data_IF_251965748469
#
_entry.id   IF_251965748469
#
_cell.length_a   1.000
_cell.length_b   1.000
_cell.length_c   1.000
_cell.angle_alpha   90.00
_cell.angle_beta   90.00
_cell.angle_gamma   90.00
#
_symmetry.space_group_name_H-M   'P 1'
#
loop_
_entity.id
_entity.type
_entity.pdbx_description
1 polymer ?
#
# COMPACT_ATOMS: atom_id res chain seq x y z
N UNK A 1 -16.67 -16.70 22.95
CA UNK A 1 -15.09 -16.37 22.27
C UNK A 1 -14.89 -17.94 22.55
N UNK A 2 -14.43 -18.63 21.58
CA UNK A 2 -14.38 -19.93 21.03
C UNK A 2 -12.60 -20.21 21.23
N UNK A 3 -12.66 -21.42 21.99
CA UNK A 3 -11.08 -21.35 21.90
C UNK A 3 -10.48 -22.37 20.68
N UNK A 4 -9.58 -22.05 20.08
CA UNK A 4 -9.10 -23.32 19.18
C UNK A 4 -7.86 -23.68 19.83
N UNK A 5 -7.71 -25.20 19.29
CA UNK A 5 -6.63 -26.06 20.02
C UNK A 5 -5.73 -27.19 18.86
N UNK A 6 -6.10 -26.29 17.55
CA UNK A 6 -5.96 -27.36 16.25
C UNK A 6 -5.10 -26.39 15.38
N UNK A 7 -3.78 -27.24 14.77
CA UNK A 7 -3.49 -26.21 13.26
C UNK A 7 -4.60 -26.66 12.42
N UNK A 8 -5.42 -27.76 12.47
CA UNK A 8 -6.23 -28.61 11.35
C UNK A 8 -7.80 -27.32 11.23
N UNK A 9 -7.94 -26.49 12.43
CA UNK A 9 -9.01 -25.99 12.79
C UNK A 9 -9.19 -25.03 10.94
N UNK A 10 -10.33 -25.07 10.16
CA UNK A 10 -10.51 -24.34 9.32
C UNK A 10 -10.15 -22.77 9.48
N UNK A 11 -10.34 -21.95 10.52
CA UNK A 11 -9.83 -20.80 10.84
C UNK A 11 -8.63 -20.65 10.48
N UNK A 12 -7.57 -21.40 11.42
CA UNK A 12 -6.18 -21.47 11.18
C UNK A 12 -5.82 -21.58 9.94
N UNK A 13 -6.41 -22.26 8.90
CA UNK A 13 -6.17 -22.93 7.68
C UNK A 13 -5.97 -21.49 6.85
N UNK A 14 -7.62 -20.75 6.87
CA UNK A 14 -8.07 -19.62 6.73
C UNK A 14 -6.64 -18.58 6.62
N UNK A 15 -6.56 -18.19 7.71
CA UNK A 15 -5.89 -17.21 7.90
C UNK A 15 -4.58 -17.55 7.26
N UNK A 16 -3.89 -19.27 7.48
CA UNK A 16 -2.80 -19.11 6.59
C UNK A 16 -2.28 -19.12 5.13
N UNK A 17 -4.20 -19.60 4.55
CA UNK A 17 -3.93 -19.38 2.79
C UNK A 17 -4.34 -17.83 2.36
N UNK A 18 -4.84 -16.43 3.23
CA UNK A 18 -4.96 -15.66 2.96
C UNK A 18 -3.16 -14.89 3.49
N UNK A 19 -2.90 -15.25 3.95
CA UNK A 19 -1.30 -15.19 3.77
C UNK A 19 -0.16 -15.38 2.94
N UNK A 20 -0.56 -16.16 2.25
CA UNK A 20 0.53 -16.74 0.92
C UNK A 20 -0.08 -16.42 0.05
N UNK A 21 -1.79 -16.56 -0.53
CA UNK A 21 -1.95 -16.98 -1.58
C UNK A 21 -3.22 -15.62 -1.76
N UNK A 22 -2.94 -15.04 -3.28
CA UNK A 22 -3.27 -13.53 -3.65
C UNK A 22 -4.76 -13.53 -4.29
N UNK A 23 -4.68 -15.08 -4.76
CA UNK A 23 -6.26 -15.35 -5.40
C UNK A 23 -7.12 -15.68 -4.14
N UNK A 24 -6.79 -16.44 -3.16
CA UNK A 24 -7.56 -16.73 -1.60
C UNK A 24 -8.07 -15.08 -1.12
N UNK A 25 -7.08 -14.18 -0.62
CA UNK A 25 -7.34 -13.10 -0.56
C UNK A 25 -8.98 -12.37 -1.92
N UNK A 26 -8.55 -12.35 -2.66
CA UNK A 26 -9.55 -11.46 -3.43
C UNK A 26 -10.73 -12.62 -3.58
N UNK A 27 -10.85 -13.70 -3.58
CA UNK A 27 -12.52 -14.76 -3.41
C UNK A 27 -12.88 -14.89 -1.97
N UNK A 28 -11.99 -14.57 -0.99
CA UNK A 28 -12.28 -14.06 0.37
C UNK A 28 -13.11 -12.73 0.50
N UNK A 29 -12.61 -11.73 0.02
CA UNK A 29 -12.63 -10.38 -0.19
C UNK A 29 -12.10 -9.89 1.13
N UNK A 30 -11.36 -10.63 1.56
CA UNK A 30 -10.36 -10.29 2.95
C UNK A 30 -8.73 -10.34 2.83
N UNK A 31 -7.99 -9.60 3.70
CA UNK A 31 -6.68 -10.26 4.06
C UNK A 31 -6.32 -9.98 5.74
N UNK A 32 -4.98 -10.59 5.69
CA UNK A 32 -4.86 -10.92 7.39
C UNK A 32 -3.71 -9.77 7.54
N UNK A 33 -3.68 -9.61 8.99
CA UNK A 33 -3.23 -8.79 9.42
C UNK A 33 -2.84 -9.10 10.80
N UNK A 34 -1.56 -9.00 11.20
CA UNK A 34 -0.95 -9.01 12.61
C UNK A 34 -0.28 -8.01 13.68
N UNK A 35 -0.85 -8.03 14.62
CA UNK A 35 -0.57 -7.43 16.11
C UNK A 35 -1.23 -6.29 16.42
N UNK A 36 -1.51 -6.02 17.55
CA UNK A 36 -2.12 -4.99 18.36
C UNK A 36 -2.06 -3.43 18.05
N UNK A 37 -1.42 -2.85 18.04
CA UNK A 37 -1.64 -1.70 17.75
C UNK A 37 -1.78 -1.40 16.16
N UNK A 38 -1.82 -2.31 15.27
CA UNK A 38 -2.34 -2.49 13.55
C UNK A 38 -3.75 -2.90 13.78
N UNK A 39 -4.15 -3.54 15.17
CA UNK A 39 -5.33 -3.90 14.78
C UNK A 39 -6.42 -2.46 15.60
N UNK A 40 -5.91 -1.80 16.98
CA UNK A 40 -6.18 -0.55 16.75
C UNK A 40 -6.54 0.69 15.98
N UNK A 41 -5.31 0.60 14.84
CA UNK A 41 -5.49 1.52 14.19
C UNK A 41 -6.77 1.24 12.84
N UNK A 42 -6.63 -0.20 12.48
CA UNK A 42 -7.85 -0.70 11.94
C UNK A 42 -9.17 0.01 12.42
N UNK A 43 -9.18 -0.35 13.59
CA UNK A 43 -10.43 -0.10 13.93
C UNK A 43 -10.86 1.54 14.43
N UNK A 44 -9.68 2.05 14.31
CA UNK A 44 -9.81 3.61 14.77
C UNK A 44 -10.29 4.26 13.46
N UNK A 45 -9.91 4.22 12.44
CA UNK A 45 -9.84 4.26 11.01
C UNK A 45 -10.99 3.86 10.36
N UNK A 46 -11.78 2.68 10.68
CA UNK A 46 -13.36 2.38 10.31
C UNK A 46 -12.95 1.50 9.58
N UNK A 47 -11.69 0.46 9.49
CA UNK A 47 -11.33 -0.53 8.73
C UNK A 47 -12.51 -1.88 9.04
N UNK A 48 -13.51 -2.22 8.12
CA UNK A 48 -14.05 -3.68 8.66
C UNK A 48 -13.14 -4.60 9.18
N UNK A 49 -13.03 -5.19 10.03
CA UNK A 49 -12.36 -6.06 10.87
C UNK A 49 -13.31 -7.38 11.05
N UNK A 50 -12.96 -8.56 10.36
CA UNK A 50 -13.89 -9.46 10.13
C UNK A 50 -13.97 -10.76 11.56
N UNK A 51 -12.30 -10.97 11.57
CA UNK A 51 -11.89 -11.51 12.95
C UNK A 51 -10.84 -11.03 13.53
N UNK A 52 -10.94 -11.88 14.74
CA UNK A 52 -9.80 -11.49 15.69
C UNK A 52 -9.63 -12.85 15.81
N UNK A 53 -7.89 -13.71 16.12
CA UNK A 53 -7.53 -15.01 16.88
C UNK A 53 -6.67 -14.43 18.12
N UNK A 54 -7.16 -13.92 19.51
CA UNK A 54 -6.22 -13.10 20.69
C UNK A 54 -5.02 -14.97 21.24
N UNK A 55 -4.14 -14.07 21.38
CA UNK A 55 -3.21 -15.32 21.91
C UNK A 55 -3.74 -15.15 23.74
N UNK A 56 -4.15 -16.37 24.45
CA UNK A 56 -4.79 -16.43 25.63
C UNK A 56 -6.29 -16.08 25.62
N UNK A 57 -6.04 -14.58 25.75
CA UNK A 57 -7.55 -13.90 25.85
C UNK A 57 -7.13 -12.64 25.39
N UNK A 58 -8.78 -11.65 25.20
CA UNK A 58 -8.54 -10.94 24.55
C UNK A 58 -7.56 -9.32 25.54
N UNK A 59 -6.88 -9.14 24.74
CA UNK A 59 -6.19 -7.61 24.93
C UNK A 59 -7.07 -6.32 25.22
N UNK A 60 -8.40 -6.45 24.62
CA UNK A 60 -9.20 -5.22 25.29
C UNK A 60 -10.50 -5.59 24.22
N UNK A 61 -11.57 -4.56 24.35
CA UNK A 61 -12.85 -5.19 24.53
C UNK A 61 -12.44 -4.38 22.36
N UNK A 62 -13.75 -5.18 21.91
CA UNK A 62 -13.73 -4.74 20.41
C UNK A 62 -15.30 -4.28 20.04
N UNK A 63 -15.51 -3.54 19.40
CA UNK A 63 -17.06 -3.42 19.05
C UNK A 63 -17.84 -4.45 18.43
N UNK A 64 -18.78 -4.68 18.46
CA UNK A 64 -19.82 -5.48 18.16
C UNK A 64 -19.58 -5.74 16.37
N UNK A 65 -19.43 -7.13 16.15
CA UNK A 65 -19.32 -7.03 14.33
C UNK A 65 -18.19 -8.87 14.51
N UNK A 66 -16.67 -8.46 14.98
CA UNK A 66 -16.05 -9.44 14.69
C UNK A 66 -15.74 -10.49 15.25
N UNK A 67 -15.82 -11.98 14.37
CA UNK A 67 -15.53 -13.10 15.07
C UNK A 67 -14.60 -13.20 15.65
N UNK A 68 -14.69 -13.57 17.32
CA UNK A 68 -13.72 -13.78 17.97
C UNK A 68 -13.11 -15.31 18.68
N UNK A 69 -11.91 -15.71 18.43
CA UNK A 69 -11.24 -16.72 18.49
C UNK A 69 -9.76 -16.34 19.65
N UNK A 70 -9.51 -17.42 20.66
CA UNK A 70 -8.52 -17.23 21.18
C UNK A 70 -7.62 -18.93 20.86
N UNK A 71 -6.59 -18.77 21.19
CA UNK A 71 -5.31 -19.83 20.81
C UNK A 71 -4.20 -19.55 21.86
N UNK A 72 -3.62 -20.28 22.17
CA UNK A 72 -1.77 -20.45 22.95
C UNK A 72 -0.76 -19.82 21.64
N UNK A 73 -0.01 -19.75 22.58
CA UNK A 73 0.99 -18.88 21.82
C UNK A 73 1.49 -19.49 20.60
N UNK A 74 1.59 -20.86 20.89
CA UNK A 74 2.26 -21.54 19.12
C UNK A 74 1.57 -21.63 18.25
N UNK A 75 -0.29 -21.68 18.71
CA UNK A 75 -0.85 -21.90 17.54
C UNK A 75 -0.77 -20.00 16.93
N UNK A 76 -1.18 -19.28 17.58
CA UNK A 76 -1.43 -17.96 16.72
C UNK A 76 0.46 -17.43 16.05
N UNK A 77 1.11 -17.91 16.68
CA UNK A 77 2.10 -17.85 15.91
C UNK A 77 2.14 -18.66 14.71
N UNK A 78 1.67 -19.82 14.59
CA UNK A 78 1.33 -20.73 13.54
C UNK A 78 0.78 -19.89 12.54
N UNK A 79 -0.18 -19.23 13.21
CA UNK A 79 -1.30 -18.84 12.13
C UNK A 79 -1.09 -17.21 11.78
N UNK A 80 0.37 -16.42 12.46
CA UNK A 80 0.79 -15.15 11.86
C UNK A 80 1.94 -15.21 10.52
N UNK A 81 1.17 -14.38 9.41
CA UNK A 81 1.93 -14.19 8.84
C UNK A 81 3.91 -14.20 9.02
N UNK A 82 3.86 -13.63 10.45
CA UNK A 82 5.16 -13.04 10.72
C UNK A 82 5.61 -13.87 11.65
N UNK A 83 7.24 -14.10 11.04
CA UNK A 83 7.69 -14.83 12.63
C UNK A 83 7.57 -14.46 13.89
N UNK A 84 7.41 -15.08 14.78
CA UNK A 84 7.39 -14.45 16.56
C UNK A 84 6.42 -13.91 16.28
N UNK A 85 5.25 -13.60 16.05
CA UNK A 85 4.33 -12.49 16.64
C UNK A 85 3.65 -12.93 17.62
N UNK A 86 3.82 -12.01 18.75
CA UNK A 86 3.01 -12.02 19.75
C UNK A 86 1.30 -12.04 19.46
N UNK A 87 0.76 -11.68 18.12
CA UNK A 87 -0.71 -11.89 18.07
C UNK A 87 -1.16 -9.96 18.52
N UNK A 88 -2.45 -10.02 18.36
CA UNK A 88 -3.23 -10.97 17.57
C UNK A 88 -3.39 -10.93 15.88
N UNK A 89 -3.35 -12.08 15.64
CA UNK A 89 -3.82 -12.09 14.19
C UNK A 89 -5.53 -11.88 13.99
N UNK A 90 -5.91 -10.78 12.99
CA UNK A 90 -7.06 -10.38 12.49
C UNK A 90 -6.94 -10.54 10.82
N UNK A 91 -8.47 -10.31 10.27
CA UNK A 91 -8.90 -10.23 8.89
C UNK A 91 -9.27 -8.79 8.72
N UNK A 92 -9.17 -8.34 7.70
CA UNK A 92 -9.81 -7.11 7.32
C UNK A 92 -10.75 -7.42 5.97
N UNK A 93 -11.54 -6.70 5.92
CA UNK A 93 -12.12 -7.18 4.64
C UNK A 93 -11.89 -5.88 3.31
N UNK A 94 -11.47 -6.58 2.49
CA UNK A 94 -11.19 -5.63 0.96
C UNK A 94 -11.67 -4.36 0.74
N UNK A 95 -11.60 -2.97 1.49
CA UNK A 95 -12.32 -1.75 0.70
C UNK A 95 -12.89 -1.60 -0.21
N UNK A 96 -13.71 -1.29 -0.65
CA UNK A 96 -14.53 -0.37 -1.33
C UNK A 96 -13.38 1.16 -1.58
N UNK A 97 -12.73 0.96 -2.97
CA UNK A 97 -12.22 1.75 -3.15
C UNK A 97 -13.08 2.93 -3.66
N UNK A 98 -12.40 4.33 -2.63
CA UNK A 98 -13.20 5.36 -2.95
C UNK A 98 -12.08 6.89 -2.95
N UNK A 99 -12.07 7.19 -4.41
CA UNK A 99 -11.29 8.04 -4.43
C UNK A 99 -11.56 10.00 -3.55
N UNK A 100 -10.82 10.53 -3.64
CA UNK A 100 -11.23 12.14 -2.86
C UNK A 100 -11.77 12.46 -4.11
N UNK A 101 -12.41 14.01 -4.15
CA UNK A 101 -12.66 14.44 -5.50
C UNK A 101 -12.47 16.08 -4.83
N UNK A 102 -12.11 16.87 -5.42
CA UNK A 102 -11.28 16.56 -6.54
C UNK A 102 -10.00 16.21 -6.24
N UNK A 103 -9.36 15.41 -7.55
CA UNK A 103 -8.10 14.50 -6.88
C UNK A 103 -6.50 16.05 -7.69
N UNK A 104 -5.65 15.83 -6.56
CA UNK A 104 -4.84 17.07 -6.81
C UNK A 104 -3.00 16.18 -6.92
N UNK A 105 -3.22 15.40 -5.91
CA UNK A 105 -1.88 14.89 -5.45
C UNK A 105 -1.68 13.36 -6.10
N UNK A 106 -1.12 12.72 -7.07
CA UNK A 106 -1.33 11.38 -7.33
C UNK A 106 -0.27 10.47 -7.36
N UNK A 107 0.31 9.60 -6.79
CA UNK A 107 1.70 9.12 -7.11
C UNK A 107 1.28 7.74 -7.88
N UNK A 108 2.10 7.72 -9.04
CA UNK A 108 1.54 6.26 -9.58
C UNK A 108 2.87 5.38 -9.14
N UNK A 109 2.63 4.26 -9.33
CA UNK A 109 4.05 3.23 -9.39
C UNK A 109 3.50 2.19 -10.34
N UNK A 110 4.47 2.26 -11.15
CA UNK A 110 4.60 1.25 -12.32
C UNK A 110 5.32 -0.13 -12.39
N UNK A 111 5.27 -1.63 -12.05
CA UNK A 111 5.58 -2.38 -11.84
C UNK A 111 6.72 -2.29 -10.58
N UNK A 112 6.66 -1.67 -9.50
CA UNK A 112 7.50 -1.61 -8.44
C UNK A 112 6.99 -3.19 -7.73
N UNK A 113 7.97 -3.85 -7.90
CA UNK A 113 7.53 -5.34 -7.62
C UNK A 113 8.22 -5.51 -5.74
N UNK A 114 8.73 -4.71 -5.06
CA UNK A 114 9.40 -5.10 -3.85
C UNK A 114 7.68 -4.72 -2.44
N UNK A 115 7.31 -5.47 -2.09
CA UNK A 115 6.41 -5.08 -1.49
C UNK A 115 6.40 -3.82 0.47
N UNK A 116 8.20 -4.04 -0.03
CA UNK A 116 8.50 -2.86 1.50
C UNK A 116 8.42 -1.37 0.65
N UNK A 117 8.73 -1.79 -0.78
CA UNK A 117 8.91 -0.08 -1.34
C UNK A 117 7.59 0.31 -1.65
N UNK A 118 6.46 -0.50 -1.87
CA UNK A 118 5.00 -0.61 -1.56
C UNK A 118 4.41 -0.06 -0.93
N UNK A 119 4.83 -0.90 0.30
CA UNK A 119 4.21 0.06 1.72
C UNK A 119 4.66 1.48 2.08
N UNK A 120 5.89 1.62 2.12
CA UNK A 120 6.94 2.47 2.62
C UNK A 120 6.08 3.39 1.52
N UNK A 121 5.88 3.88 0.06
CA UNK A 121 5.47 4.56 -1.00
C UNK A 121 3.80 5.08 0.30
N UNK A 122 2.75 3.89 0.05
CA UNK A 122 1.99 4.08 0.74
C UNK A 122 1.52 4.96 2.00
N UNK A 123 3.01 4.40 3.10
CA UNK A 123 2.83 4.95 4.00
C UNK A 123 3.37 6.40 4.37
N UNK A 124 4.56 6.72 3.46
CA UNK A 124 4.61 8.04 2.81
C UNK A 124 3.90 8.96 2.04
N UNK A 125 3.32 8.80 1.27
CA UNK A 125 1.98 9.13 0.43
C UNK A 125 0.81 10.03 1.91
N UNK A 126 0.35 8.58 2.49
CA UNK A 126 -0.44 9.49 3.58
C UNK A 126 0.29 10.24 4.66
N UNK A 127 1.29 10.16 4.73
CA UNK A 127 1.81 11.27 5.98
C UNK A 127 2.00 12.37 5.07
N UNK A 128 2.62 12.66 4.25
CA UNK A 128 2.92 13.76 2.88
C UNK A 128 1.36 14.41 2.68
N UNK A 129 0.01 13.83 2.89
CA UNK A 129 -0.83 13.94 2.57
C UNK A 129 -1.54 14.12 1.02
N UNK A 130 -0.76 13.28 0.14
CA UNK A 130 -1.25 12.61 -1.10
C UNK A 130 -2.58 12.22 -1.47
N UNK A 131 -3.55 12.44 -2.33
CA UNK A 131 -4.71 12.20 -2.51
C UNK A 131 -4.89 10.71 -2.97
N UNK A 132 -4.32 10.17 -3.33
CA UNK A 132 -4.56 8.52 -3.63
C UNK A 132 -3.02 8.06 -4.20
N UNK A 133 -2.69 6.98 -3.93
CA UNK A 133 -1.46 5.75 -4.77
C UNK A 133 -1.97 4.99 -6.02
N UNK A 134 -1.41 5.07 -6.88
CA UNK A 134 -2.53 4.45 -8.08
C UNK A 134 -1.03 3.33 -8.92
N UNK A 135 -1.70 1.87 -8.63
CA UNK A 135 -0.65 0.75 -9.07
C UNK A 135 -0.68 0.41 -9.96
N UNK A 136 0.22 0.10 -11.09
CA UNK A 136 -0.08 -0.04 -12.57
C UNK A 136 0.99 -0.64 -13.16
N UNK A 137 1.00 -1.72 -13.68
CA UNK A 137 1.63 -2.57 -14.36
C UNK A 137 1.89 -4.13 -12.76
N UNK A 138 2.93 -4.15 -13.23
CA UNK A 138 3.10 -5.35 -12.33
C UNK A 138 3.57 -5.50 -11.36
N UNK A 139 2.76 -4.35 -9.90
CA UNK A 139 3.26 -4.39 -8.85
C UNK A 139 3.33 -5.37 -7.87
N UNK A 140 3.72 -5.13 -7.02
CA UNK A 140 3.73 -6.16 -5.82
C UNK A 140 2.17 -5.90 -5.21
N UNK A 141 1.71 -7.17 -4.83
CA UNK A 141 0.61 -7.72 -3.92
C UNK A 141 -0.06 -6.37 -3.16
N UNK A 142 -0.97 -5.53 -3.17
CA UNK A 142 -1.22 -4.16 -2.14
C UNK A 142 -1.65 -5.02 -0.47
N UNK A 143 -1.81 -6.22 -0.45
CA UNK A 143 -2.62 -6.76 0.86
C UNK A 143 -1.57 -7.85 1.37
N UNK A 144 -0.36 -7.87 0.50
CA UNK A 144 0.12 -9.60 1.01
C UNK A 144 1.00 -8.70 2.34
N UNK A 145 1.29 -9.86 3.72
CA UNK A 145 1.60 -9.34 4.44
C UNK A 145 2.83 -8.61 4.60
N UNK A 146 3.26 -8.51 3.84
CA UNK A 146 4.88 -7.53 3.56
C UNK A 146 4.61 -6.57 3.29
N UNK A 147 3.72 -6.12 2.26
CA UNK A 147 3.01 -4.72 2.13
C UNK A 147 2.25 -4.24 2.78
N UNK A 148 1.86 -4.85 4.00
CA UNK A 148 0.21 -4.30 5.26
C UNK A 148 1.04 -4.17 6.08
N UNK A 149 2.27 -4.67 6.08
CA UNK A 149 3.67 -4.73 7.55
C UNK A 149 4.37 -3.53 7.12
N UNK A 150 4.48 -3.05 6.01
CA UNK A 150 5.43 -2.17 5.50
C UNK A 150 4.71 -0.67 5.76
N UNK A 151 3.46 -1.02 5.76
CA UNK A 151 2.69 0.24 5.04
C UNK A 151 1.95 0.83 6.57
N UNK A 152 2.61 -0.06 7.73
CA UNK A 152 2.10 0.71 8.98
C UNK A 152 1.14 1.10 9.47
N UNK A 153 -0.18 0.72 9.10
CA UNK A 153 -1.60 1.05 8.48
C UNK A 153 -1.78 2.43 8.42
N UNK A 154 -1.01 2.86 7.26
CA UNK A 154 -1.52 3.40 6.01
C UNK A 154 -2.50 3.10 5.50
N UNK A 155 -2.55 1.76 4.98
CA UNK A 155 -3.85 1.18 4.08
C UNK A 155 -5.02 1.53 5.01
N UNK A 156 -5.02 1.51 5.56
CA UNK A 156 -6.62 2.19 6.39
C UNK A 156 -7.15 3.32 6.02
N UNK A 157 -6.38 4.04 5.49
CA UNK A 157 -6.79 5.88 5.51
C UNK A 157 -6.21 5.72 4.36
N UNK A 158 -5.16 5.54 3.73
CA UNK A 158 -4.70 6.61 2.50
C UNK A 158 -5.78 5.28 1.09
N UNK A 159 -6.39 6.34 0.02
CA UNK A 159 -6.45 5.57 -1.33
C UNK A 159 -5.61 4.56 -1.56
N UNK A 160 -5.40 4.24 -2.09
CA UNK A 160 -4.98 3.40 -2.99
C UNK A 160 -5.72 2.34 -4.08
N UNK A 161 -5.51 2.44 -5.36
CA UNK A 161 -6.03 1.98 -6.50
C UNK A 161 -5.08 1.58 -7.66
N UNK A 162 -5.22 -0.09 -7.66
CA UNK A 162 -5.10 -0.74 -8.90
C UNK A 162 -5.65 -0.92 -10.32
N UNK A 163 -5.04 0.00 -11.63
CA UNK A 163 -5.88 -0.07 -12.33
C UNK A 163 -4.70 -0.29 -13.60
N UNK A 164 -5.09 -0.64 -14.62
CA UNK A 164 -4.47 -0.99 -15.91
C UNK A 164 -3.90 0.88 -16.63
N UNK A 165 -2.86 1.20 -17.07
CA UNK A 165 -2.62 1.96 -17.85
C UNK A 165 -3.43 3.18 -18.42
N UNK A 166 -4.20 2.28 -19.14
CA UNK A 166 -5.62 3.07 -19.78
C UNK A 166 -6.85 3.76 -18.66
N UNK A 167 -7.18 2.74 -17.92
CA UNK A 167 -7.75 3.32 -16.82
C UNK A 167 -7.47 4.64 -16.10
N UNK A 168 -5.83 4.35 -15.21
CA UNK A 168 -5.05 5.61 -15.03
C UNK A 168 -4.85 6.77 -15.87
N UNK A 169 -4.91 6.51 -17.49
CA UNK A 169 -5.16 7.99 -18.17
C UNK A 169 -6.20 8.46 -18.04
N UNK A 170 -7.45 8.18 -18.03
CA UNK A 170 -8.74 8.65 -17.95
C UNK A 170 -9.26 8.84 -16.63
N UNK A 171 -8.66 8.31 -15.48
CA UNK A 171 -8.65 8.81 -13.91
C UNK A 171 -8.19 10.52 -14.26
N UNK A 172 -6.66 10.51 -15.17
CA UNK A 172 -6.16 11.77 -14.75
C UNK A 172 -6.62 12.69 -15.49
N UNK A 173 -7.09 12.37 -16.83
CA UNK A 173 -7.49 13.22 -17.58
C UNK A 173 -9.01 14.04 -17.08
N UNK A 174 -10.22 12.97 -16.71
CA UNK A 174 -11.34 13.00 -15.60
C UNK A 174 -10.64 14.32 -14.46
N UNK A 175 -9.69 14.45 -13.91
CA UNK A 175 -9.78 15.53 -12.66
C UNK A 175 -8.35 15.93 -13.12
N UNK A 176 -8.23 16.62 -14.92
CA UNK A 176 -7.79 17.23 -15.73
C UNK A 176 -6.24 17.37 -15.04
N UNK A 177 -5.29 16.25 -14.09
CA UNK A 177 -4.39 16.44 -14.01
C UNK A 177 -3.20 16.01 -15.24
N UNK A 178 -2.16 16.53 -15.04
CA UNK A 178 -0.89 15.90 -15.65
C UNK A 178 -0.05 15.30 -15.11
N UNK A 179 0.39 14.21 -16.14
CA UNK A 179 1.38 13.16 -15.76
C UNK A 179 2.51 13.20 -15.79
N UNK A 180 3.22 13.42 -14.72
CA UNK A 180 4.97 13.50 -14.95
C UNK A 180 5.69 12.00 -14.81
N UNK A 181 6.77 11.96 -15.43
CA UNK A 181 7.65 10.60 -15.31
C UNK A 181 8.81 10.88 -14.64
N UNK A 182 9.04 9.88 -13.59
CA UNK A 182 10.57 10.07 -13.30
C UNK A 182 11.29 9.31 -13.58
N UNK A 183 12.66 9.69 -14.75
CA UNK A 183 13.18 9.13 -15.75
C UNK A 183 14.49 9.69 -15.33
N UNK A 184 15.74 9.16 -15.76
CA UNK A 184 16.76 9.36 -15.86
C UNK A 184 17.44 9.38 -17.37
N UNK A 185 16.65 10.64 -18.25
CA UNK A 185 16.63 11.00 -19.73
C UNK A 185 17.27 12.08 -19.58
N UNK A 186 17.78 12.94 -20.98
CA UNK A 186 18.58 13.67 -21.13
C UNK A 186 17.08 15.04 -21.50
N UNK A 187 15.66 14.65 -21.39
CA UNK A 187 14.32 15.70 -21.36
C UNK A 187 13.80 15.72 -20.32
N UNK A 188 14.34 14.84 -19.34
CA UNK A 188 14.36 15.48 -17.74
C UNK A 188 14.23 16.47 -17.47
N UNK A 189 13.75 17.51 -16.37
CA UNK A 189 14.19 18.80 -16.03
C UNK A 189 14.41 18.36 -14.38
N UNK A 190 14.80 19.09 -13.64
CA UNK A 190 14.84 19.10 -12.75
C UNK A 190 13.64 19.87 -11.87
N UNK A 191 13.59 18.57 -10.80
CA UNK A 191 11.73 18.35 -10.20
C UNK A 191 11.24 19.68 -9.50
N UNK A 192 12.42 20.41 -9.19
CA UNK A 192 12.22 21.93 -8.24
C UNK A 192 11.94 22.79 -9.11
N UNK A 193 12.20 22.60 -10.79
CA UNK A 193 11.60 23.63 -11.58
C UNK A 193 10.34 23.31 -12.49
N UNK A 194 9.46 22.35 -11.96
CA UNK A 194 8.83 21.70 -12.63
C UNK A 194 7.09 21.97 -11.46
N UNK A 195 6.05 22.43 -12.03
CA UNK A 195 4.92 22.76 -10.90
C UNK A 195 4.39 21.56 -10.67
N UNK A 196 4.28 20.55 -10.02
CA UNK A 196 3.81 19.54 -9.91
C UNK A 196 2.57 19.70 -8.76
N UNK A 197 1.95 20.66 -8.68
CA UNK A 197 1.30 20.83 -7.41
C UNK A 197 0.05 21.71 -8.62
N UNK A 198 -1.03 21.42 -9.17
CA UNK A 198 -2.08 19.68 -8.71
C UNK A 198 -1.04 19.05 -10.10
N UNK A 199 -0.79 17.60 -9.78
CA UNK A 199 0.13 16.76 -10.75
C UNK A 199 -0.22 15.50 -10.10
N UNK A 200 -0.22 14.61 -11.36
CA UNK A 200 0.52 12.96 -10.82
C UNK A 200 2.12 12.66 -11.37
N UNK A 201 2.81 12.28 -10.45
CA UNK A 201 3.84 11.50 -10.55
C UNK A 201 4.34 10.34 -10.84
N UNK A 202 4.63 9.33 -11.89
CA UNK A 202 5.06 8.53 -11.90
C UNK A 202 6.43 7.73 -11.44
N UNK A 203 6.50 6.96 -10.82
CA UNK A 203 7.44 6.03 -10.53
C UNK A 203 7.57 4.72 -11.00
N UNK A 204 8.87 4.28 -11.56
CA UNK A 204 9.00 3.14 -12.33
C UNK A 204 10.27 2.35 -11.58
N UNK A 205 10.09 0.95 -11.68
CA UNK A 205 10.67 -0.05 -10.89
C UNK A 205 12.14 0.16 -10.94
N UNK A 206 13.25 -0.42 -9.98
CA UNK A 206 14.43 -0.37 -9.42
C UNK A 206 15.45 -0.92 -10.45
N UNK A 207 15.09 -1.62 -11.56
CA UNK A 207 15.65 -2.27 -12.40
C UNK A 207 15.25 -1.68 -13.98
N UNK A 208 14.26 -1.35 -14.51
CA UNK A 208 13.65 -0.96 -15.14
C UNK A 208 12.98 0.40 -15.66
N UNK A 209 12.89 1.08 -14.85
CA UNK A 209 12.24 2.85 -14.48
C UNK A 209 10.81 2.40 -15.15
N UNK A 210 10.22 3.37 -15.70
CA UNK A 210 9.12 3.59 -16.32
C UNK A 210 9.18 2.98 -17.58
N UNK A 211 7.95 2.19 -17.88
CA UNK A 211 7.93 1.97 -19.18
C UNK A 211 8.01 2.84 -20.92
N UNK A 212 8.14 2.63 -21.88
CA UNK A 212 8.45 3.72 -22.95
C UNK A 212 7.23 3.97 -23.40
N UNK A 213 5.89 3.02 -22.99
CA UNK A 213 4.61 3.05 -23.06
C UNK A 213 3.70 4.13 -21.93
N UNK A 214 4.24 4.07 -20.68
CA UNK A 214 3.98 5.20 -19.91
C UNK A 214 4.65 6.21 -19.91
N UNK A 215 5.92 6.53 -20.50
CA UNK A 215 6.65 7.67 -20.61
C UNK A 215 6.09 8.51 -21.86
N UNK A 216 5.84 7.84 -23.03
CA UNK A 216 4.88 8.24 -24.12
C UNK A 216 3.77 8.96 -23.75
N UNK A 217 3.19 8.97 -22.96
CA UNK A 217 1.72 9.19 -22.32
C UNK A 217 1.79 10.12 -21.17
N UNK A 218 3.20 10.70 -20.69
CA UNK A 218 3.76 11.55 -19.90
C UNK A 218 3.61 12.96 -20.32
N UNK A 219 3.19 14.02 -19.60
CA UNK A 219 3.15 15.57 -20.34
C UNK A 219 4.96 15.67 -20.00
N UNK A 220 5.36 15.72 -19.25
CA UNK A 220 6.72 15.82 -18.89
C UNK A 220 7.47 14.76 -18.29
N UNK A 221 9.06 14.61 -17.78
CA UNK A 221 9.72 14.15 -17.31
C UNK A 221 10.69 14.78 -16.27
N UNK A 222 10.85 14.62 -15.15
CA UNK A 222 11.53 14.40 -14.05
C UNK A 222 12.25 14.18 -14.12
N UNK A 223 13.72 14.75 -12.96
CA UNK A 223 14.66 14.13 -12.43
C UNK A 223 15.16 14.52 -11.23
N UNK A 224 15.32 13.75 -10.43
CA UNK A 224 15.78 14.04 -9.05
C UNK A 224 17.33 14.07 -9.23
N UNK A 225 17.49 15.61 -9.03
CA UNK A 225 19.48 15.88 -8.75
C UNK A 225 20.09 14.71 -8.14
N UNK A 226 21.39 14.40 -9.00
CA UNK A 226 22.04 13.17 -8.04
C UNK A 226 23.37 13.52 -8.47
N UNK A 227 24.69 13.40 -7.58
CA UNK A 227 26.11 13.52 -7.52
C UNK A 227 26.16 12.58 -8.82
N UNK A 228 27.59 13.33 -9.60
CA UNK A 228 27.43 11.98 -10.70
C UNK A 228 28.27 10.71 -9.91
N UNK A 229 28.06 9.80 -11.11
CA UNK A 229 28.41 8.49 -10.56
C UNK A 229 27.09 8.06 -10.05
N UNK A 230 26.30 8.35 -9.33
CA UNK A 230 24.64 7.64 -8.43
C UNK A 230 23.92 7.20 -9.96
N UNK A 231 23.67 6.31 -9.72
CA UNK A 231 22.87 5.45 -11.29
C UNK A 231 21.77 5.59 -10.99
N UNK A 232 20.86 5.66 -9.64
CA UNK A 232 19.77 5.83 -9.47
C UNK A 232 19.27 5.40 -7.47
N UNK A 233 17.96 5.97 -7.15
CA UNK A 233 17.56 5.82 -5.96
C UNK A 233 16.43 4.27 -5.71
N UNK A 234 16.67 4.37 -4.74
CA UNK A 234 15.51 3.24 -4.24
C UNK A 234 14.04 3.87 -4.19
N UNK A 235 13.45 2.92 -5.18
CA UNK A 235 12.05 3.62 -5.67
C UNK A 235 10.88 4.31 -4.32
N UNK A 236 11.69 4.10 -3.50
CA UNK A 236 10.36 4.56 -2.58
C UNK A 236 10.79 5.63 -1.77
N UNK A 237 12.43 5.67 -1.82
CA UNK A 237 13.54 7.13 -1.68
C UNK A 237 12.69 8.07 -2.95
N UNK A 238 12.74 7.60 -3.58
CA UNK A 238 12.79 8.92 -5.35
C UNK A 238 11.29 9.12 -4.89
N UNK A 239 10.79 8.09 -4.77
CA UNK A 239 8.63 8.69 -4.25
C UNK A 239 9.03 9.40 -3.11
N UNK A 240 9.48 9.18 -2.63
CA UNK A 240 9.29 10.50 -1.39
C UNK A 240 10.09 11.82 -1.28
N UNK A 241 10.92 11.45 -1.80
CA UNK A 241 11.46 13.10 -2.26
C UNK A 241 10.72 13.71 -3.55
N UNK A 242 9.68 13.31 -4.12
CA UNK A 242 8.90 13.62 -5.05
C UNK A 242 7.64 14.23 -4.31
N UNK A 243 7.28 13.16 -3.56
CA UNK A 243 6.36 13.58 -2.34
C UNK A 243 6.68 14.90 -1.39
N UNK A 244 7.55 14.85 -0.53
CA UNK A 244 8.28 15.85 -0.39
C UNK A 244 8.08 16.94 -1.47
N UNK A 245 8.24 17.21 -2.29
CA UNK A 245 8.45 18.46 -3.36
C UNK A 245 7.08 19.10 -3.71
N UNK A 246 6.32 18.19 -3.68
CA UNK A 246 5.11 18.00 -4.01
C UNK A 246 4.20 18.82 -2.56
N UNK A 247 4.35 18.44 -1.47
CA UNK A 247 3.95 18.88 0.02
C UNK A 247 4.26 20.45 0.10
N UNK A 248 5.89 20.26 -0.02
CA UNK A 248 6.44 21.72 0.44
C UNK A 248 5.70 23.03 -0.59
N UNK A 249 5.72 22.66 -2.02
CA UNK A 249 5.36 23.57 -2.77
C UNK A 249 3.27 23.99 -2.63
N UNK A 250 2.72 22.96 -1.68
CA UNK A 250 1.03 23.48 -1.06
C UNK A 250 1.00 23.90 0.32
N UNK A 251 2.33 24.21 0.90
CA UNK A 251 2.10 24.71 2.18
C UNK A 251 2.35 26.56 1.83
#
# INVERSE_FOLDING_TARGET
MEQIRSRKNQYILHLRALARDKDVRRDAGEYVCDGEKLLREALQFGAEVTSVLWRDAAAFPLPDGPAQYTADAELVAYASPLMHSPGPVFTVRLPEMRLPQPLRHVIVLEGVQDPGNVGTVIRTANALGMDAVVLTGACADLYSPKTVRAAMGALFRQPVLTCATDELMQLLRANCLKLYGAALTDAAQDLRRVPLSPAAVAIGSEGRGLSAQLLAQCDGQIIIPMQPGAESLNAAVAAAVVMWEIARTGM
#
